data_IF_864062508588
#
_entry.id   IF_864062508588
#
_cell.length_a   1.000
_cell.length_b   1.000
_cell.length_c   1.000
_cell.angle_alpha   90.00
_cell.angle_beta   90.00
_cell.angle_gamma   90.00
#
_symmetry.space_group_name_H-M   'P 1'
#
loop_
_entity.id
_entity.type
_entity.pdbx_description
1 polymer ?
#
# COMPACT_ATOMS: atom_id res chain seq x y z
N UNK A 1 -24.91 -41.44 -14.98
CA UNK A 1 -23.23 -41.81 -14.71
C UNK A 1 -22.67 -40.59 -14.87
N UNK A 2 -22.37 -39.66 -13.83
CA UNK A 2 -22.37 -38.50 -14.07
C UNK A 2 -20.58 -38.16 -13.82
N UNK A 3 -19.90 -38.37 -14.50
CA UNK A 3 -18.06 -38.20 -14.36
C UNK A 3 -17.72 -36.98 -13.66
N UNK A 4 -17.35 -36.92 -12.89
CA UNK A 4 -17.10 -35.40 -12.02
C UNK A 4 -15.54 -35.10 -12.05
N UNK A 5 -15.22 -34.49 -12.73
CA UNK A 5 -14.19 -34.06 -13.67
C UNK A 5 -12.83 -33.32 -12.91
N UNK A 6 -12.51 -33.90 -11.81
CA UNK A 6 -11.31 -33.54 -11.09
C UNK A 6 -10.28 -32.70 -11.83
N UNK A 7 -9.82 -31.60 -11.99
CA UNK A 7 -8.80 -30.79 -12.35
C UNK A 7 -7.78 -31.50 -12.41
N UNK A 8 -7.22 -32.70 -12.93
CA UNK A 8 -5.74 -32.89 -13.29
C UNK A 8 -5.26 -32.18 -14.10
N UNK A 9 -3.93 -31.83 -13.83
CA UNK A 9 -2.93 -30.60 -14.70
C UNK A 9 -2.83 -31.78 -15.97
N UNK A 10 -3.16 -30.95 -17.10
CA UNK A 10 -2.83 -31.30 -18.34
C UNK A 10 -1.37 -31.61 -18.69
N UNK A 11 -0.60 -32.44 -18.82
CA UNK A 11 0.37 -33.33 -19.03
C UNK A 11 0.00 -33.15 -20.92
N UNK A 12 0.49 -32.18 -21.36
CA UNK A 12 0.87 -32.09 -22.93
C UNK A 12 2.65 -32.34 -22.96
N UNK A 13 2.28 -33.03 -23.68
CA UNK A 13 4.05 -33.69 -24.66
C UNK A 13 3.86 -32.78 -25.70
N UNK A 14 5.36 -31.87 -26.13
CA UNK A 14 5.17 -30.96 -27.52
C UNK A 14 5.47 -32.12 -28.44
N UNK A 15 5.19 -32.13 -29.85
CA UNK A 15 5.82 -33.12 -30.93
C UNK A 15 7.47 -33.54 -30.82
N UNK A 16 7.96 -32.94 -29.56
CA UNK A 16 9.29 -33.36 -29.74
C UNK A 16 9.63 -34.27 -28.38
N UNK A 17 8.45 -34.39 -27.68
CA UNK A 17 8.38 -35.26 -26.16
C UNK A 17 9.18 -34.47 -24.82
N UNK A 18 9.03 -33.26 -25.07
CA UNK A 18 9.30 -33.05 -23.52
C UNK A 18 8.52 -31.88 -23.09
N UNK A 19 8.17 -32.00 -21.80
CA UNK A 19 7.30 -31.84 -20.89
C UNK A 19 7.22 -30.58 -20.81
N UNK A 20 6.17 -29.70 -21.36
CA UNK A 20 5.55 -28.58 -21.45
C UNK A 20 4.90 -27.76 -20.52
N UNK A 21 5.01 -28.74 -19.10
CA UNK A 21 4.43 -28.44 -17.70
C UNK A 21 5.45 -27.48 -17.15
N UNK A 22 6.80 -27.56 -17.00
CA UNK A 22 8.07 -27.14 -17.29
C UNK A 22 8.16 -25.85 -16.99
N UNK A 23 7.55 -25.26 -18.69
CA UNK A 23 7.46 -24.23 -19.11
C UNK A 23 6.62 -22.77 -18.39
N UNK A 24 5.19 -23.66 -18.64
CA UNK A 24 4.83 -23.10 -17.70
C UNK A 24 4.70 -22.88 -15.81
N UNK A 25 5.12 -23.89 -15.20
CA UNK A 25 5.68 -23.81 -13.76
C UNK A 25 6.55 -22.89 -13.84
N UNK A 26 7.85 -22.65 -15.30
CA UNK A 26 9.08 -21.35 -14.85
C UNK A 26 8.51 -20.32 -15.16
N UNK A 27 7.05 -20.16 -15.87
CA UNK A 27 6.47 -18.70 -16.30
C UNK A 27 5.75 -18.45 -14.79
N UNK A 28 5.01 -19.44 -14.24
CA UNK A 28 4.20 -18.91 -12.86
C UNK A 28 5.12 -18.85 -11.83
N UNK A 29 6.69 -19.54 -11.70
CA UNK A 29 7.30 -19.85 -10.51
C UNK A 29 8.34 -18.37 -11.33
N UNK A 30 8.43 -17.63 -12.00
CA UNK A 30 9.59 -16.45 -12.63
C UNK A 30 8.39 -15.46 -12.25
N UNK A 31 7.10 -15.47 -12.16
CA UNK A 31 5.97 -14.54 -11.96
C UNK A 31 5.62 -14.18 -10.53
N UNK A 32 5.75 -15.45 -9.60
CA UNK A 32 5.84 -15.70 -8.05
C UNK A 32 7.44 -14.49 -7.82
N UNK A 33 8.27 -15.51 -8.68
CA UNK A 33 10.06 -15.10 -7.90
C UNK A 33 10.01 -13.47 -8.09
N UNK A 34 9.53 -12.68 -9.13
CA UNK A 34 9.27 -11.50 -9.83
C UNK A 34 8.97 -10.31 -8.79
N UNK A 35 8.08 -10.95 -8.08
CA UNK A 35 7.18 -9.59 -6.92
C UNK A 35 8.48 -9.68 -5.82
N UNK A 36 9.61 -9.30 -5.98
CA UNK A 36 10.83 -9.18 -5.44
C UNK A 36 10.91 -7.60 -5.24
N UNK A 37 10.32 -6.89 -4.42
CA UNK A 37 10.66 -5.38 -4.08
C UNK A 37 10.93 -4.48 -4.91
N UNK A 38 9.68 -4.49 -6.28
CA UNK A 38 10.24 -3.24 -7.05
C UNK A 38 9.31 -1.96 -6.39
N UNK A 39 10.23 -0.79 -6.44
CA UNK A 39 9.81 0.44 -5.94
C UNK A 39 8.53 0.37 -6.93
N UNK A 40 7.56 1.14 -6.43
CA UNK A 40 6.82 2.15 -7.61
C UNK A 40 7.02 3.06 -8.34
N UNK A 41 7.16 2.64 -9.40
CA UNK A 41 7.04 4.39 -10.61
C UNK A 41 6.40 5.07 -10.90
N UNK A 42 6.41 6.34 -11.25
CA UNK A 42 5.41 7.32 -11.34
C UNK A 42 4.34 6.45 -12.35
N UNK A 43 3.41 6.38 -13.31
CA UNK A 43 2.52 5.92 -14.19
C UNK A 43 2.26 4.40 -13.94
N UNK A 44 3.10 3.92 -12.58
CA UNK A 44 2.48 2.22 -12.44
C UNK A 44 0.88 2.01 -11.68
N UNK A 45 0.49 1.18 -12.31
CA UNK A 45 -0.87 1.10 -11.24
C UNK A 45 -0.73 1.03 -9.61
N UNK A 46 -1.79 1.03 -8.82
CA UNK A 46 -2.32 0.99 -7.52
C UNK A 46 -1.98 -0.59 -7.38
N UNK A 47 -0.86 -1.45 -6.56
CA UNK A 47 -0.87 -2.76 -6.44
C UNK A 47 -2.29 -3.17 -5.54
N UNK A 48 -2.37 -4.53 -6.00
CA UNK A 48 -3.80 -5.06 -5.39
C UNK A 48 -3.74 -5.06 -4.00
N UNK A 49 -4.70 -4.93 -2.91
CA UNK A 49 -4.77 -4.89 -1.25
C UNK A 49 -6.04 -5.47 -0.98
N UNK A 50 -5.73 -5.91 0.22
CA UNK A 50 -6.79 -6.20 1.03
C UNK A 50 -6.87 -6.20 2.63
N UNK A 51 -6.97 -5.63 3.22
CA UNK A 51 -6.26 -4.90 4.51
C UNK A 51 -7.92 -4.48 5.10
N UNK A 52 -7.62 -4.39 7.24
CA UNK A 52 -8.21 -4.18 7.75
C UNK A 52 -8.49 -2.84 8.35
N UNK A 53 -9.21 -1.96 8.28
CA UNK A 53 -9.21 -0.70 8.74
C UNK A 53 -9.01 -0.73 10.37
N UNK A 54 -8.94 0.81 10.77
CA UNK A 54 -8.95 1.05 12.21
C UNK A 54 -10.60 0.45 12.95
N UNK A 55 -11.59 -0.15 12.26
CA UNK A 55 -13.47 -0.01 12.78
C UNK A 55 -13.12 -1.54 12.32
N UNK A 56 -12.07 -2.45 11.54
CA UNK A 56 -12.77 -3.63 11.55
C UNK A 56 -12.87 -4.04 10.41
N UNK A 57 -13.36 -2.62 9.52
CA UNK A 57 -13.90 -3.10 7.90
C UNK A 57 -12.93 -3.45 7.05
N UNK A 58 -13.14 -4.75 6.41
CA UNK A 58 -12.45 -4.84 5.33
C UNK A 58 -12.04 -4.13 3.51
N UNK A 59 -10.91 -3.22 3.49
CA UNK A 59 -10.78 -2.47 2.17
C UNK A 59 -9.46 -2.77 1.58
N UNK A 60 -10.32 -2.66 0.52
CA UNK A 60 -9.90 -3.23 -0.97
C UNK A 60 -9.14 -1.93 -2.11
N UNK A 61 -8.14 -1.95 -2.42
CA UNK A 61 -7.61 -0.98 -3.44
C UNK A 61 -8.62 -0.80 -4.87
N UNK A 62 -9.82 -1.46 -4.65
CA UNK A 62 -10.99 -0.85 -5.47
C UNK A 62 -11.75 -0.07 -5.28
N UNK A 63 -11.78 0.02 -3.65
CA UNK A 63 -12.69 1.32 -2.83
C UNK A 63 -12.69 2.76 -3.30
N UNK A 64 -10.77 2.57 -3.71
CA UNK A 64 -10.38 4.30 -3.94
C UNK A 64 -10.17 4.18 -5.61
N UNK A 65 -10.62 3.54 -6.45
CA UNK A 65 -10.02 3.76 -7.90
C UNK A 65 -11.54 3.77 -8.62
N UNK A 66 -11.92 5.26 -9.79
CA UNK A 66 -12.85 4.97 -10.31
C UNK A 66 -13.82 5.73 -9.42
N UNK A 67 -13.47 6.56 -8.34
CA UNK A 67 -14.21 7.45 -7.44
C UNK A 67 -14.23 9.08 -7.28
N UNK A 68 -13.52 9.24 -8.95
CA UNK A 68 -13.62 10.54 -9.15
C UNK A 68 -12.64 11.58 -7.96
N UNK A 69 -12.17 10.85 -7.41
CA UNK A 69 -11.00 11.14 -6.28
C UNK A 69 -9.67 10.39 -6.43
N UNK A 70 -8.58 11.84 -6.19
CA UNK A 70 -6.97 11.29 -6.34
C UNK A 70 -7.08 10.26 -4.75
N UNK A 71 -6.33 9.78 -4.71
CA UNK A 71 -6.08 9.01 -3.32
C UNK A 71 -4.59 9.39 -2.76
N UNK A 72 -4.35 9.38 -1.58
CA UNK A 72 -2.87 10.43 -0.70
C UNK A 72 -3.20 8.81 0.41
N UNK A 73 -1.55 7.77 -0.42
CA UNK A 73 -1.67 6.65 0.67
C UNK A 73 0.28 6.66 1.14
N UNK A 74 0.17 7.35 2.58
CA UNK A 74 1.34 7.75 3.17
C UNK A 74 0.99 6.58 4.44
N UNK A 75 2.78 5.85 3.90
CA UNK A 75 3.47 4.80 5.17
C UNK A 75 3.88 5.49 6.01
N UNK A 76 3.35 5.45 6.98
CA UNK A 76 4.34 5.73 8.36
C UNK A 76 4.79 4.38 9.35
N UNK A 77 5.89 4.47 10.35
CA UNK A 77 6.45 3.65 10.84
C UNK A 77 5.53 3.05 12.40
N UNK A 78 5.04 3.72 13.07
CA UNK A 78 4.46 3.15 14.20
C UNK A 78 3.48 3.87 14.81
N UNK A 79 1.84 3.88 15.32
CA UNK A 79 1.16 4.83 16.21
C UNK A 79 1.79 5.44 16.84
N UNK A 80 1.56 6.74 17.47
CA UNK A 80 2.00 7.53 18.72
C UNK A 80 3.12 7.97 18.59
N UNK A 81 4.01 7.68 17.83
CA UNK A 81 5.25 8.12 17.61
C UNK A 81 5.50 9.68 17.43
N UNK A 82 6.23 10.85 17.88
CA UNK A 82 6.00 12.07 17.46
C UNK A 82 6.28 12.17 16.01
N UNK A 83 6.74 12.15 15.38
CA UNK A 83 7.16 11.96 13.74
C UNK A 83 5.70 11.85 13.32
N UNK A 84 4.90 10.10 13.80
CA UNK A 84 4.28 9.81 13.02
C UNK A 84 2.64 10.78 13.39
N UNK A 85 2.59 11.10 14.82
CA UNK A 85 1.67 11.61 14.94
C UNK A 85 1.77 13.24 14.45
N UNK A 86 2.98 13.83 14.25
CA UNK A 86 2.73 14.98 13.62
C UNK A 86 2.54 14.85 12.09
N UNK A 87 2.90 14.23 11.54
CA UNK A 87 2.24 13.49 10.10
C UNK A 87 1.22 13.60 10.25
N UNK A 88 0.29 12.60 10.74
CA UNK A 88 -1.58 12.46 11.28
C UNK A 88 -1.58 13.83 11.33
N UNK A 89 -1.90 14.95 12.05
CA UNK A 89 -1.90 15.86 12.68
C UNK A 89 -1.59 16.77 11.00
N UNK A 90 -0.78 17.12 10.81
CA UNK A 90 -1.07 17.61 9.72
C UNK A 90 -2.07 17.45 8.57
N UNK A 91 -1.93 16.03 8.11
CA UNK A 91 -3.54 15.54 7.58
C UNK A 91 -4.24 15.95 8.61
N UNK A 92 -4.59 15.79 9.22
CA UNK A 92 -6.21 16.17 9.64
C UNK A 92 -6.50 17.58 9.44
N UNK A 93 -5.52 18.91 10.06
CA UNK A 93 -5.70 19.64 10.16
C UNK A 93 -5.63 20.95 8.75
N UNK A 94 -5.16 19.84 8.00
CA UNK A 94 -5.45 20.26 6.45
C UNK A 94 -6.60 19.01 5.35
N UNK A 95 -7.10 18.09 5.96
CA UNK A 95 -8.41 17.98 5.76
C UNK A 95 -9.09 18.42 4.97
N UNK A 96 -9.81 19.58 5.14
CA UNK A 96 -10.62 20.32 4.50
C UNK A 96 -10.27 20.62 3.22
N UNK A 97 -8.95 21.20 3.18
CA UNK A 97 -8.63 21.47 1.73
C UNK A 97 -8.24 20.81 1.16
N UNK A 98 -7.34 19.18 1.29
CA UNK A 98 -7.00 18.20 0.74
C UNK A 98 -8.59 17.48 -0.15
N UNK A 99 -9.62 17.40 0.99
CA UNK A 99 -10.54 17.20 0.56
C UNK A 99 -11.05 18.43 -0.63
N UNK A 100 -11.32 19.32 -0.54
CA UNK A 100 -11.53 20.54 -1.45
C UNK A 100 -10.78 19.92 -3.01
N UNK A 101 -9.22 19.74 -3.09
CA UNK A 101 -8.49 19.63 -3.76
C UNK A 101 -9.00 18.07 -4.97
N UNK A 102 -9.92 17.09 -3.89
CA UNK A 102 -10.65 15.98 -4.39
C UNK A 102 -9.43 14.71 -3.96
N UNK A 103 -8.80 14.94 -2.90
CA UNK A 103 -8.04 14.24 -2.37
C UNK A 103 -8.58 13.00 -1.39
N UNK A 104 -8.84 11.94 -1.67
CA UNK A 104 -8.63 11.01 0.03
C UNK A 104 -7.51 10.87 0.47
N UNK A 105 -7.48 10.68 1.61
CA UNK A 105 -6.06 10.36 2.55
C UNK A 105 -6.36 8.76 3.28
N UNK A 106 -5.33 8.16 3.36
CA UNK A 106 -5.36 7.09 3.78
C UNK A 106 -3.54 6.97 4.67
N UNK A 107 -3.87 6.57 5.89
CA UNK A 107 -2.97 6.06 6.46
C UNK A 107 -2.57 4.88 6.63
N UNK A 108 -1.07 4.12 6.47
CA UNK A 108 -0.63 2.82 6.32
C UNK A 108 0.42 2.42 7.44
N UNK A 109 0.06 1.21 8.86
CA UNK A 109 1.23 0.95 9.26
C UNK A 109 1.04 -0.41 9.61
N UNK A 110 2.09 -1.30 9.75
CA UNK A 110 2.10 -2.39 10.58
C UNK A 110 1.31 -2.87 11.89
N UNK A 111 0.69 -1.35 12.70
CA UNK A 111 0.14 -1.57 13.60
C UNK A 111 -1.28 -1.87 13.60
N UNK A 112 -1.78 -2.62 14.57
CA UNK A 112 -3.68 -3.20 14.28
C UNK A 112 -4.02 -2.55 14.25
N UNK A 113 -5.61 -3.26 13.67
CA UNK A 113 -6.67 -1.85 14.07
C UNK A 113 -7.34 -1.69 15.24
N UNK A 114 -6.80 -2.40 16.17
CA UNK A 114 -6.77 -1.47 18.05
C UNK A 114 -6.30 -0.93 18.22
N UNK A 115 -4.74 -0.70 17.84
CA UNK A 115 -4.19 0.18 17.88
C UNK A 115 -4.25 1.47 17.23
N UNK A 116 -4.37 1.67 15.60
CA UNK A 116 -5.19 2.55 14.95
C UNK A 116 -6.52 3.24 15.79
N UNK A 117 -7.51 2.18 16.26
CA UNK A 117 -8.86 2.72 16.60
C UNK A 117 -8.11 4.15 18.04
N UNK A 118 -7.65 3.24 18.39
CA UNK A 118 -6.60 4.29 19.78
C UNK A 118 -6.30 5.59 19.18
N UNK A 119 -5.33 5.40 17.84
CA UNK A 119 -4.63 6.65 16.86
C UNK A 119 -5.34 7.91 16.72
N UNK A 120 -6.59 7.00 15.93
CA UNK A 120 -7.22 7.41 15.36
C UNK A 120 -8.48 8.39 16.16
N UNK A 121 -8.76 8.24 17.74
CA UNK A 121 -9.09 8.69 18.65
C UNK A 121 -8.54 10.00 19.78
N UNK A 122 -7.28 9.35 19.29
CA UNK A 122 -6.49 10.17 20.14
C UNK A 122 -6.29 11.54 19.84
N UNK A 123 -5.84 11.57 18.39
CA UNK A 123 -5.94 12.35 17.62
C UNK A 123 -6.83 13.60 16.54
N UNK A 124 -8.06 12.79 16.70
CA UNK A 124 -9.26 12.92 16.06
C UNK A 124 -9.01 13.28 14.46
N UNK A 125 -8.42 11.82 14.03
CA UNK A 125 -8.00 12.11 12.33
C UNK A 125 -9.82 11.84 11.79
N UNK A 126 -9.65 12.21 10.78
CA UNK A 126 -10.77 12.44 9.96
C UNK A 126 -10.95 11.22 8.93
N UNK A 127 -9.93 10.96 8.79
CA UNK A 127 -9.22 9.53 7.77
C UNK A 127 -9.27 8.28 7.81
N UNK A 128 -8.97 7.27 7.08
CA UNK A 128 -8.68 5.69 7.02
C UNK A 128 -7.30 5.84 7.89
N UNK A 129 -7.54 4.65 8.61
CA UNK A 129 -5.90 4.00 8.92
C UNK A 129 -6.02 2.46 8.34
N UNK A 130 -5.06 1.92 8.21
CA UNK A 130 -5.23 0.97 7.30
C UNK A 130 -4.13 0.01 7.90
N UNK A 131 -4.54 -1.68 8.65
CA UNK A 131 -3.67 -2.30 9.55
C UNK A 131 -2.59 -3.21 8.74
N UNK A 132 -1.57 -3.16 8.33
CA UNK A 132 -1.08 -4.06 7.36
C UNK A 132 -0.05 -4.56 8.38
N UNK A 133 -0.68 -5.73 9.22
CA UNK A 133 0.04 -6.48 10.16
C UNK A 133 0.35 -7.56 9.36
N UNK A 134 0.94 -7.83 8.18
CA UNK A 134 1.51 -8.69 7.45
C UNK A 134 2.33 -8.14 6.80
N UNK A 135 2.75 -6.76 6.37
CA UNK A 135 4.05 -5.81 6.14
C UNK A 135 3.63 -6.41 3.97
N UNK A 136 3.17 -6.84 3.75
CA UNK A 136 2.69 -6.75 2.33
C UNK A 136 2.32 -6.38 1.57
N UNK A 137 1.22 -5.18 2.23
CA UNK A 137 1.22 -3.80 1.79
C UNK A 137 2.50 -3.18 1.45
N UNK A 138 2.89 -2.83 2.64
CA UNK A 138 4.12 -1.90 2.88
C UNK A 138 5.42 -2.57 1.67
N UNK A 139 5.35 -4.67 1.48
CA UNK A 139 5.84 -4.57 0.80
C UNK A 139 5.89 -4.33 -0.80
N UNK A 140 4.43 -4.41 -1.57
CA UNK A 140 3.87 -4.00 -2.58
C UNK A 140 4.37 -2.95 -3.10
N UNK A 141 4.23 -1.84 -2.45
CA UNK A 141 4.60 -0.46 -2.30
C UNK A 141 5.77 -0.02 -2.21
N UNK A 142 6.43 -0.95 -2.28
CA UNK A 142 8.23 -0.80 -1.72
C UNK A 142 8.66 0.30 -0.22
N UNK A 143 7.34 0.24 0.24
CA UNK A 143 7.44 1.15 1.50
C UNK A 143 8.13 0.37 3.12
N UNK A 144 9.16 -0.70 2.82
CA UNK A 144 9.49 -1.75 3.50
C UNK A 144 10.77 -1.74 3.23
N UNK A 145 11.59 -1.76 4.17
CA UNK A 145 13.05 -2.03 3.32
C UNK A 145 14.17 -1.71 4.38
N UNK A 146 15.17 -1.42 4.33
CA UNK A 146 16.23 -1.25 5.33
C UNK A 146 16.27 -0.08 5.46
N UNK A 147 16.93 0.57 6.64
CA UNK A 147 16.61 2.03 7.39
C UNK A 147 18.12 1.99 8.16
N UNK A 148 18.74 2.97 8.56
CA UNK A 148 19.49 3.65 9.66
C UNK A 148 18.95 3.95 10.86
N UNK A 149 18.76 3.37 12.27
CA UNK A 149 18.11 3.31 13.08
C UNK A 149 19.29 3.19 14.50
N UNK A 150 19.56 4.39 14.99
CA UNK A 150 20.87 4.34 15.99
C UNK A 150 21.83 3.78 15.64
N UNK A 151 22.63 3.71 14.75
CA UNK A 151 23.96 3.37 13.90
C UNK A 151 23.64 1.84 13.39
N UNK A 152 22.37 1.36 13.74
CA UNK A 152 22.51 0.18 12.69
C UNK A 152 21.37 0.50 11.68
N UNK A 153 21.38 -1.14 10.99
CA UNK A 153 20.81 -1.20 9.76
C UNK A 153 19.86 -2.17 10.38
N UNK A 154 18.33 -1.63 10.15
CA UNK A 154 17.17 -2.47 10.58
C UNK A 154 16.13 -2.55 9.08
N UNK A 155 15.68 -3.66 8.95
CA UNK A 155 14.34 -3.80 8.36
C UNK A 155 13.26 -2.97 9.05
N UNK A 156 12.38 -2.12 8.28
CA UNK A 156 11.19 -1.90 8.63
C UNK A 156 10.63 -0.76 7.55
N UNK A 157 9.57 -0.02 8.21
CA UNK A 157 8.63 0.76 6.79
C UNK A 157 9.13 2.19 6.94
N UNK A 158 9.52 2.43 5.67
CA UNK A 158 10.19 3.61 5.07
C UNK A 158 9.42 4.48 4.94
N UNK A 159 8.95 5.75 5.31
CA UNK A 159 7.87 6.91 5.57
C UNK A 159 8.13 7.20 4.11
N UNK A 160 6.82 6.98 3.44
CA UNK A 160 6.81 7.50 1.79
C UNK A 160 5.13 7.58 1.71
N UNK A 161 5.25 9.04 1.04
CA UNK A 161 3.82 9.35 0.49
C UNK A 161 3.67 8.91 -1.04
N UNK A 162 2.61 8.06 -1.57
CA UNK A 162 2.06 7.99 -2.34
C UNK A 162 1.02 8.60 -2.92
N UNK A 163 0.39 9.32 -4.55
CA UNK A 163 -0.53 10.05 -4.67
C UNK A 163 -0.84 9.10 -6.12
N UNK A 164 -2.05 8.66 -6.17
CA UNK A 164 -2.64 8.41 -7.44
C UNK A 164 -3.73 9.10 -7.96
N UNK A 165 -3.78 9.07 -9.16
CA UNK A 165 -5.05 9.87 -10.02
C UNK A 165 -6.15 8.78 -9.67
N UNK A 166 -7.34 9.40 -9.80
CA UNK A 166 -8.48 8.67 -9.69
C UNK A 166 -8.81 7.54 -10.32
N UNK A 167 -7.88 7.03 -11.30
CA UNK A 167 -8.00 5.58 -11.94
C UNK A 167 -7.17 4.54 -11.43
N UNK A 168 -6.58 5.16 -10.15
CA UNK A 168 -5.56 5.13 -9.63
C UNK A 168 -4.39 4.53 -10.27
N UNK A 169 -3.34 5.41 -11.08
CA UNK A 169 -2.55 5.15 -11.72
C UNK A 169 -1.18 6.31 -10.62
N UNK A 170 -0.12 6.15 -10.48
CA UNK A 170 1.04 6.66 -9.67
C UNK A 170 1.37 8.00 -10.39
N UNK A 171 1.25 9.13 -9.82
CA UNK A 171 1.30 10.28 -10.19
C UNK A 171 2.64 10.95 -9.64
N UNK A 172 2.57 10.38 -8.16
CA UNK A 172 3.85 10.83 -7.36
C UNK A 172 4.23 10.19 -5.98
N UNK A 173 5.51 10.03 -5.73
CA UNK A 173 6.03 9.69 -4.52
C UNK A 173 6.87 10.60 -4.32
N UNK A 174 6.45 10.99 -3.16
CA UNK A 174 7.25 11.70 -1.90
C UNK A 174 7.92 10.30 -0.68
N UNK A 175 9.48 11.05 -0.96
CA UNK A 175 10.14 10.21 -0.14
C UNK A 175 10.95 10.70 0.99
N UNK A 176 11.08 11.66 0.96
CA UNK A 176 11.31 12.51 2.15
C UNK A 176 10.41 13.51 2.30
N UNK A 177 9.28 12.93 3.33
CA UNK A 177 8.22 13.55 3.90
C UNK A 177 8.54 14.42 4.97
N UNK A 178 8.31 15.65 4.77
CA UNK A 178 8.56 16.90 5.90
C UNK A 178 7.16 16.43 7.27
N UNK A 179 7.23 15.83 8.40
CA UNK A 179 5.83 15.00 8.82
C UNK A 179 5.39 16.01 9.30
N UNK A 180 5.82 17.12 9.67
CA UNK A 180 5.02 18.57 9.66
C UNK A 180 3.87 19.33 9.11
N UNK A 181 4.48 19.44 8.12
CA UNK A 181 4.19 20.05 6.70
C UNK A 181 3.40 19.17 5.80
N UNK A 182 3.16 17.97 5.60
CA UNK A 182 3.52 16.99 5.06
C UNK A 182 1.83 17.31 4.31
N UNK A 183 0.68 17.17 4.37
CA UNK A 183 -0.53 17.95 3.64
C UNK A 183 0.21 19.12 2.67
N UNK A 184 0.67 20.31 3.37
CA UNK A 184 0.80 21.65 2.61
C UNK A 184 2.02 21.06 1.76
N UNK A 185 2.74 20.19 1.60
CA UNK A 185 3.79 19.26 0.51
C UNK A 185 3.04 18.95 -0.57
N UNK A 186 2.16 18.55 -0.18
CA UNK A 186 1.25 17.99 -1.12
C UNK A 186 0.29 19.13 -2.03
N UNK A 187 -0.06 20.02 -1.42
CA UNK A 187 -1.02 20.89 -1.98
C UNK A 187 0.05 22.04 -2.95
N UNK A 188 0.92 22.25 -2.24
CA UNK A 188 2.28 23.23 -2.82
C UNK A 188 3.38 22.86 -4.32
N UNK A 189 2.87 21.27 -4.54
CA UNK A 189 3.34 20.67 -5.57
C UNK A 189 2.56 20.78 -6.42
N UNK A 190 1.35 21.40 -6.97
CA UNK A 190 0.08 20.89 -8.23
C UNK A 190 0.61 22.05 -9.06
#
# INVERSE_FOLDING_TARGET
MWLVCLTESEICLNSEGELVILQKLRIFMAGILIKRNRMLKVGDKMPSFEVMDQDGNMVKSEDFIGKGRKTIIYFYPKDNTSGCSAEACSFRDNYAALTDAGYNVVGVSKDSAKSHTGFRAKFGLPFRLLADTTTQMLQDFGAWGEKKMYGKTVLGTLRRTFIFDQNGILERIIEKVDTKNAATQILESE
#
